data_IF_379008618324
#
_entry.id   IF_379008618324
#
_cell.length_a   1.000
_cell.length_b   1.000
_cell.length_c   1.000
_cell.angle_alpha   90.00
_cell.angle_beta   90.00
_cell.angle_gamma   90.00
#
_symmetry.space_group_name_H-M   'P 1'
#
loop_
_entity.id
_entity.type
_entity.pdbx_description
1 polymer ?
#
# COMPACT_ATOMS: atom_id res chain seq x y z
N UNK A 1 2.81 -16.17 -25.82
CA UNK A 1 1.37 -16.48 -26.13
C UNK A 1 1.26 -16.02 -24.24
N UNK A 2 1.61 -16.44 -24.01
CA UNK A 2 1.18 -16.12 -21.90
C UNK A 2 1.73 -14.10 -21.52
N UNK A 3 2.53 -13.77 -22.00
CA UNK A 3 2.66 -12.71 -21.76
C UNK A 3 1.86 -11.79 -22.53
N UNK A 4 0.92 -11.95 -23.39
CA UNK A 4 -0.09 -11.08 -24.20
C UNK A 4 -1.06 -11.34 -22.97
N UNK A 5 -1.35 -12.65 -22.46
CA UNK A 5 -2.47 -13.05 -21.72
C UNK A 5 -2.55 -12.01 -20.48
N UNK A 6 -1.34 -12.15 -19.63
CA UNK A 6 -1.00 -11.38 -18.29
C UNK A 6 -1.34 -10.26 -18.88
N UNK A 7 -0.72 -9.63 -20.14
CA UNK A 7 -1.27 -8.12 -20.70
C UNK A 7 -2.55 -7.85 -20.66
N UNK A 8 -3.59 -8.70 -20.91
CA UNK A 8 -4.93 -8.37 -20.79
C UNK A 8 -5.60 -8.16 -19.75
N UNK A 9 -5.00 -9.22 -18.48
CA UNK A 9 -5.72 -9.40 -17.26
C UNK A 9 -5.50 -7.62 -16.54
N UNK A 10 -3.88 -7.35 -17.08
CA UNK A 10 -3.30 -6.40 -16.27
C UNK A 10 -4.10 -5.07 -16.63
N UNK A 11 -4.50 -5.08 -17.61
CA UNK A 11 -5.16 -4.15 -18.85
C UNK A 11 -6.81 -4.30 -18.05
N UNK A 12 -7.29 -5.10 -17.75
CA UNK A 12 -8.53 -5.32 -17.48
C UNK A 12 -8.80 -4.67 -15.76
N UNK A 13 -7.67 -4.77 -14.82
CA UNK A 13 -7.30 -3.91 -13.51
C UNK A 13 -7.02 -2.35 -13.68
N UNK A 14 -6.37 -2.67 -14.77
CA UNK A 14 -6.47 -1.23 -15.04
C UNK A 14 -7.40 0.00 -15.25
N UNK A 15 -8.50 -0.74 -16.17
CA UNK A 15 -9.62 -0.17 -16.41
C UNK A 15 -10.72 0.03 -15.41
N UNK A 16 -10.59 -1.16 -14.93
CA UNK A 16 -11.42 -1.22 -13.26
C UNK A 16 -11.41 0.35 -12.65
N UNK A 17 -9.54 0.32 -12.37
CA UNK A 17 -9.12 1.03 -11.06
C UNK A 17 -9.31 2.67 -11.82
N UNK A 18 -9.30 2.93 -13.14
CA UNK A 18 -9.98 4.07 -13.88
C UNK A 18 -11.11 4.74 -13.69
N UNK A 19 -11.88 3.44 -13.35
CA UNK A 19 -13.42 3.62 -12.81
C UNK A 19 -13.65 4.31 -11.40
N UNK A 20 -12.22 4.89 -10.66
CA UNK A 20 -12.57 5.00 -9.40
C UNK A 20 -13.22 4.01 -8.52
N UNK A 21 -12.73 2.75 -9.08
CA UNK A 21 -13.71 1.86 -7.98
C UNK A 21 -12.30 1.15 -7.05
N UNK A 22 -12.98 0.81 -5.63
CA UNK A 22 -12.32 0.26 -4.54
C UNK A 22 -11.13 -0.81 -5.13
N UNK A 23 -10.09 -0.86 -4.37
CA UNK A 23 -8.96 -2.01 -5.32
C UNK A 23 -9.53 -3.26 -5.41
N UNK A 24 -10.58 -3.83 -3.61
CA UNK A 24 -10.75 -4.96 -4.20
C UNK A 24 -12.02 -5.33 -5.24
N UNK A 25 -12.49 -4.57 -5.94
CA UNK A 25 -13.20 -4.63 -7.41
C UNK A 25 -12.43 -4.68 -8.11
N UNK A 26 -11.33 -4.40 -7.99
CA UNK A 26 -9.91 -4.32 -9.35
C UNK A 26 -9.28 -5.51 -9.40
N UNK A 27 -9.00 -6.32 -7.89
CA UNK A 27 -8.32 -7.49 -7.92
C UNK A 27 -9.66 -8.68 -8.26
N UNK A 28 -10.61 -8.20 -7.80
CA UNK A 28 -11.65 -9.15 -8.38
C UNK A 28 -12.05 -9.36 -10.05
N UNK A 29 -11.84 -8.28 -11.01
CA UNK A 29 -11.99 -8.06 -11.65
C UNK A 29 -10.53 -9.21 -12.50
N UNK A 30 -9.40 -8.33 -12.27
CA UNK A 30 -8.46 -9.15 -12.32
C UNK A 30 -8.68 -10.86 -12.07
N UNK A 31 -9.03 -11.60 -11.14
CA UNK A 31 -9.07 -13.01 -10.34
C UNK A 31 -10.53 -13.37 -11.74
N UNK A 32 -11.36 -12.60 -11.93
CA UNK A 32 -12.35 -12.94 -13.16
C UNK A 32 -11.68 -13.17 -14.34
N UNK A 33 -10.83 -12.33 -15.05
CA UNK A 33 -10.32 -11.98 -16.12
C UNK A 33 -9.19 -13.65 -16.34
N UNK A 34 -8.64 -14.09 -14.94
CA UNK A 34 -7.39 -14.76 -14.75
C UNK A 34 -8.17 -16.17 -15.19
N UNK A 35 -9.68 -15.95 -14.97
CA UNK A 35 -9.98 -17.59 -13.87
C UNK A 35 -10.73 -17.39 -16.06
N UNK A 36 -10.89 -16.77 -16.53
CA UNK A 36 -11.75 -16.90 -18.19
C UNK A 36 -10.46 -16.71 -19.06
N UNK A 37 -9.45 -16.72 -19.53
CA UNK A 37 -8.32 -16.33 -20.35
C UNK A 37 -7.22 -17.65 -20.00
N UNK A 38 -7.67 -18.30 -18.60
CA UNK A 38 -6.35 -19.39 -18.54
C UNK A 38 -7.06 -20.65 -18.60
N UNK A 39 -8.81 -20.40 -18.83
CA UNK A 39 -9.64 -21.53 -18.81
C UNK A 39 -9.48 -22.58 -17.32
N UNK A 40 -9.03 -22.14 -16.73
CA UNK A 40 -9.09 -23.13 -14.78
C UNK A 40 -10.26 -23.82 -14.94
N UNK A 41 -10.08 -24.96 -14.91
CA UNK A 41 -11.13 -26.33 -14.69
C UNK A 41 -11.95 -25.77 -13.11
N UNK A 42 -13.22 -25.39 -13.19
CA UNK A 42 -13.70 -25.49 -11.93
C UNK A 42 -13.84 -25.99 -10.72
N UNK A 43 -13.41 -27.47 -10.82
CA UNK A 43 -12.69 -28.20 -9.87
C UNK A 43 -11.77 -28.08 -8.91
N UNK A 44 -10.90 -26.83 -9.56
CA UNK A 44 -9.55 -26.25 -9.08
C UNK A 44 -10.07 -25.30 -8.19
N UNK A 45 -10.73 -24.23 -8.10
CA UNK A 45 -11.63 -23.43 -7.42
C UNK A 45 -11.02 -23.25 -6.35
N UNK A 46 -11.88 -24.50 -5.30
CA UNK A 46 -11.41 -24.21 -4.04
C UNK A 46 -10.32 -24.79 -3.14
N UNK A 47 -9.44 -25.51 -4.28
CA UNK A 47 -8.29 -25.81 -4.07
C UNK A 47 -7.36 -24.36 -3.99
N UNK A 48 -7.40 -23.59 -4.63
CA UNK A 48 -6.61 -22.48 -5.23
C UNK A 48 -6.84 -21.35 -4.64
N UNK A 49 -8.59 -21.45 -4.29
CA UNK A 49 -9.42 -20.19 -3.08
C UNK A 49 -8.59 -21.14 -1.43
N UNK A 50 -8.47 -22.11 -1.01
CA UNK A 50 -8.00 -22.76 0.17
C UNK A 50 -6.34 -22.49 0.81
N UNK A 51 -5.90 -22.32 -0.66
CA UNK A 51 -3.96 -22.27 -0.90
C UNK A 51 -4.00 -20.75 -0.47
N UNK A 52 -5.06 -20.08 -1.25
CA UNK A 52 -4.93 -18.43 -1.57
C UNK A 52 -4.86 -17.82 -0.12
N UNK A 53 -6.14 -18.10 0.85
CA UNK A 53 -6.52 -17.71 1.76
C UNK A 53 -5.82 -18.32 3.18
N UNK A 54 -5.93 -19.83 3.42
CA UNK A 54 -4.75 -20.36 4.44
C UNK A 54 -3.45 -20.76 4.07
N UNK A 55 -3.23 -20.55 3.18
CA UNK A 55 -1.41 -20.82 2.81
C UNK A 55 -0.84 -19.75 4.09
N UNK A 56 0.00 -20.59 4.60
CA UNK A 56 1.24 -20.67 5.57
C UNK A 56 1.92 -18.77 5.45
N UNK A 57 2.69 -18.40 4.37
CA UNK A 57 2.96 -17.29 3.48
C UNK A 57 1.60 -16.30 3.44
N UNK A 58 0.59 -16.74 3.32
CA UNK A 58 -0.55 -15.50 3.29
C UNK A 58 -0.45 -15.27 4.69
N UNK A 59 -0.48 -16.53 5.27
CA UNK A 59 -0.94 -15.91 6.92
C UNK A 59 0.20 -15.11 7.65
N UNK A 60 1.21 -15.35 7.46
CA UNK A 60 2.57 -14.60 8.19
C UNK A 60 2.47 -13.28 7.39
N UNK A 61 2.35 -12.74 5.59
CA UNK A 61 2.01 -11.47 5.32
C UNK A 61 1.10 -10.85 6.28
N UNK A 62 0.05 -11.50 6.24
CA UNK A 62 -1.50 -11.02 6.96
C UNK A 62 -0.54 -10.46 8.13
N UNK A 63 -0.41 -11.55 9.16
CA UNK A 63 -0.16 -10.85 10.47
C UNK A 63 0.79 -9.88 10.64
N UNK A 64 2.09 -9.93 9.69
CA UNK A 64 3.31 -8.82 9.53
C UNK A 64 2.63 -7.83 9.46
N UNK A 65 1.82 -7.47 8.62
CA UNK A 65 1.23 -6.53 8.10
C UNK A 65 0.07 -5.75 9.49
N UNK A 66 -0.34 -7.11 10.09
CA UNK A 66 -1.12 -6.36 11.06
C UNK A 66 -0.43 -5.98 12.38
N UNK A 67 0.46 -6.66 12.68
CA UNK A 67 0.93 -6.40 13.74
C UNK A 67 1.97 -4.86 13.84
N UNK A 68 2.86 -4.94 12.25
CA UNK A 68 3.47 -3.43 12.01
C UNK A 68 2.30 -2.55 12.38
N UNK A 69 1.07 -2.48 11.46
CA UNK A 69 0.03 -1.61 11.35
C UNK A 69 -0.45 -1.09 12.90
N UNK A 70 -0.64 -2.30 13.73
CA UNK A 70 -0.91 -2.31 15.18
C UNK A 70 -0.01 -1.05 15.85
N UNK A 71 1.75 -1.64 15.82
CA UNK A 71 2.32 -1.09 16.53
C UNK A 71 2.60 0.76 15.94
N UNK A 72 2.33 0.68 14.71
CA UNK A 72 2.38 1.99 14.29
C UNK A 72 1.37 2.87 14.72
N UNK A 73 0.01 2.27 15.11
CA UNK A 73 -1.12 3.10 15.31
C UNK A 73 -0.92 2.96 16.98
N UNK A 74 -0.13 2.60 17.40
CA UNK A 74 -0.06 2.65 18.68
C UNK A 74 0.84 3.83 19.43
N UNK A 75 2.08 4.17 18.31
CA UNK A 75 3.21 5.02 18.15
C UNK A 75 2.75 6.35 17.77
N UNK A 76 1.28 6.56 17.01
CA UNK A 76 0.54 7.73 16.57
C UNK A 76 -0.01 7.92 17.68
N UNK A 77 -0.87 7.12 18.60
CA UNK A 77 -1.65 7.55 19.21
C UNK A 77 -1.03 8.06 20.46
N UNK A 78 0.34 7.87 20.89
CA UNK A 78 0.87 8.41 22.14
C UNK A 78 1.99 9.46 21.34
N UNK A 79 1.56 10.11 20.32
CA UNK A 79 2.15 11.32 19.45
C UNK A 79 4.20 11.01 19.39
N UNK A 80 4.64 9.84 19.61
CA UNK A 80 5.57 9.65 18.87
C UNK A 80 6.52 9.70 17.14
N UNK A 81 5.27 9.40 16.55
CA UNK A 81 5.90 9.71 15.19
C UNK A 81 5.68 10.99 15.27
N UNK A 82 4.96 12.17 15.59
CA UNK A 82 4.90 13.41 15.28
C UNK A 82 6.31 13.72 16.29
N UNK A 83 6.67 13.45 17.15
CA UNK A 83 7.66 13.78 18.07
C UNK A 83 9.33 13.43 17.30
N UNK A 84 9.13 12.57 16.80
CA UNK A 84 10.19 11.67 15.97
C UNK A 84 10.31 12.72 14.69
N UNK A 85 9.27 12.98 14.07
CA UNK A 85 8.97 14.01 12.70
C UNK A 85 9.60 15.39 13.22
N UNK A 86 9.24 16.04 14.58
CA UNK A 86 9.83 17.26 14.97
C UNK A 86 11.30 17.06 15.39
N UNK A 87 11.84 15.74 15.54
CA UNK A 87 13.10 15.70 16.11
C UNK A 87 14.15 16.10 14.92
N UNK A 88 13.56 15.03 13.98
CA UNK A 88 14.48 15.24 12.63
C UNK A 88 14.33 16.50 11.95
N UNK A 89 13.21 16.98 11.94
CA UNK A 89 13.19 18.35 10.90
C UNK A 89 13.87 19.62 11.99
N UNK A 90 14.41 19.43 13.56
CA UNK A 90 15.57 20.30 13.88
C UNK A 90 16.68 19.72 13.86
N UNK A 91 16.95 18.43 13.27
CA UNK A 91 18.29 18.15 13.26
C UNK A 91 18.58 18.49 11.64
N UNK A 92 17.81 18.74 10.86
CA UNK A 92 18.06 19.74 9.46
C UNK A 92 17.36 20.74 9.62
N UNK A 93 18.34 22.08 9.99
CA UNK A 93 18.35 23.10 9.92
C UNK A 93 17.97 23.91 8.58
N UNK A 94 17.38 23.13 7.64
CA UNK A 94 17.13 23.59 6.46
C UNK A 94 15.66 23.67 5.84
N UNK A 95 15.06 24.12 5.32
CA UNK A 95 13.67 24.16 5.11
C UNK A 95 13.45 23.30 3.86
N UNK A 96 14.27 23.28 2.57
CA UNK A 96 14.75 22.51 1.40
C UNK A 96 15.11 21.07 2.01
N UNK A 97 16.02 20.85 2.91
CA UNK A 97 16.20 19.40 3.52
C UNK A 97 14.91 18.84 4.09
N UNK A 98 14.42 19.43 5.13
CA UNK A 98 12.99 19.11 5.98
C UNK A 98 11.95 18.63 4.37
N UNK A 99 11.77 19.61 3.63
CA UNK A 99 10.77 19.37 2.90
C UNK A 99 10.97 18.12 1.76
N UNK A 100 12.20 17.41 1.90
CA UNK A 100 12.62 16.15 0.72
C UNK A 100 12.62 14.74 2.31
N UNK A 101 13.71 14.94 2.60
CA UNK A 101 14.22 14.05 3.84
C UNK A 101 13.24 13.72 4.98
N UNK A 102 12.50 14.27 5.37
CA UNK A 102 11.54 13.77 6.91
C UNK A 102 10.38 13.57 5.83
N UNK A 103 10.15 14.01 5.05
CA UNK A 103 8.96 12.46 4.41
C UNK A 103 9.61 11.89 3.75
N UNK A 104 10.54 11.95 3.23
CA UNK A 104 10.81 10.36 2.68
C UNK A 104 10.91 9.47 4.30
N UNK A 105 11.52 10.15 5.13
CA UNK A 105 11.89 9.16 6.41
C UNK A 105 10.21 8.46 7.19
N UNK A 106 9.75 9.24 7.08
CA UNK A 106 8.22 8.92 7.56
C UNK A 106 7.55 8.27 6.70
N UNK A 107 7.57 8.16 5.33
CA UNK A 107 6.96 7.62 4.34
C UNK A 107 7.60 6.33 3.83
N UNK A 108 8.58 5.87 4.72
CA UNK A 108 9.68 4.40 4.59
C UNK A 108 8.32 3.38 6.14
N UNK A 109 7.54 4.37 6.63
CA UNK A 109 6.71 3.94 7.32
C UNK A 109 5.77 3.40 6.56
N UNK A 110 5.40 1.61 6.56
CA UNK A 110 4.50 1.32 6.06
C UNK A 110 2.91 1.36 6.36
N UNK A 111 2.20 2.19 6.11
CA UNK A 111 1.07 2.72 7.07
C UNK A 111 0.67 3.93 6.31
N UNK A 112 -0.94 4.07 6.03
CA UNK A 112 -1.36 4.93 5.17
C UNK A 112 -1.02 6.47 6.00
N UNK A 113 -1.10 6.45 7.45
CA UNK A 113 -0.76 7.14 8.58
C UNK A 113 0.22 8.14 8.18
N UNK A 114 1.24 7.73 7.57
CA UNK A 114 2.45 8.26 6.96
C UNK A 114 2.52 9.66 6.01
N UNK A 115 1.29 9.64 5.32
CA UNK A 115 0.81 10.08 4.62
C UNK A 115 0.41 11.62 5.26
N UNK A 116 -0.78 11.32 5.98
CA UNK A 116 -1.08 12.22 6.79
C UNK A 116 -0.46 13.16 7.60
N UNK A 117 1.04 12.52 8.07
CA UNK A 117 2.11 13.29 8.62
C UNK A 117 2.95 14.05 7.50
N UNK A 118 3.36 13.03 6.85
CA UNK A 118 4.22 13.83 6.13
C UNK A 118 3.60 15.21 4.81
N UNK A 119 2.47 15.23 4.58
CA UNK A 119 1.68 16.29 3.57
C UNK A 119 1.70 17.66 4.31
N UNK A 120 1.53 17.74 5.54
CA UNK A 120 1.54 19.08 5.85
C UNK A 120 2.85 19.57 5.62
N UNK A 121 4.18 18.76 6.54
CA UNK A 121 5.66 18.79 6.27
C UNK A 121 5.78 19.47 4.49
N UNK A 122 5.68 18.58 3.77
CA UNK A 122 5.58 19.47 2.34
C UNK A 122 5.41 20.70 1.83
N UNK A 123 3.67 20.84 2.67
CA UNK A 123 3.26 21.92 2.94
C UNK A 123 3.55 23.23 3.27
N UNK A 124 4.17 22.58 4.70
CA UNK A 124 4.89 24.02 5.50
C UNK A 124 6.35 24.36 4.75
N UNK A 125 6.92 23.72 4.34
CA UNK A 125 8.25 23.79 3.75
C UNK A 125 8.35 24.05 2.10
N UNK A 126 7.24 23.49 1.64
CA UNK A 126 7.16 24.78 0.05
C UNK A 126 6.30 25.57 0.20
N UNK A 127 5.30 26.18 0.79
CA UNK A 127 4.50 26.56 0.99
C UNK A 127 5.26 28.10 1.58
N UNK A 128 5.86 28.85 0.80
CA UNK A 128 5.54 30.58 0.77
C UNK A 128 5.45 31.02 -0.63
N UNK A 129 4.23 31.32 -1.12
CA UNK A 129 3.54 32.37 -2.25
C UNK A 129 2.60 32.21 -2.29
#
# INVERSE_FOLDING_TARGET
>A
MDLIKLGIVFAAIILVVRMNKPLYMSMGAGILASLIIYQIPFSAYPEILRISLFGQQTIIVVLAFYTITFLQRMLEKRGRLLLAERSISRIFNSRRINATVVPFIIGMLPSAGAVLIAAPIVNTAAGEY
#
